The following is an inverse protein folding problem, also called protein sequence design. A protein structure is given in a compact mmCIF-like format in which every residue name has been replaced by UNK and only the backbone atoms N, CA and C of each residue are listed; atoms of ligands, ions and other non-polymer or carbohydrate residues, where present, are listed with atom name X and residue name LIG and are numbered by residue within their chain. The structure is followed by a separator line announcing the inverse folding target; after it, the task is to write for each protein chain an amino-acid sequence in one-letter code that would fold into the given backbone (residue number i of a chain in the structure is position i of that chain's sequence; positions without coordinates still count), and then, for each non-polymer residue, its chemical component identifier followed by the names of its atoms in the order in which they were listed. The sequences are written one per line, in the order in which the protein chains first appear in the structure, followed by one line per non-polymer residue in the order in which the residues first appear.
data_IF_134532595967
#
_entry.id   IF_134532595967
#
_cell.length_a   1.000
_cell.length_b   1.000
_cell.length_c   1.000
_cell.angle_alpha   90.00
_cell.angle_beta   90.00
_cell.angle_gamma   90.00
#
_symmetry.space_group_name_H-M   'P 1'
#
loop_
_entity.id
_entity.type
_entity.pdbx_description
1 polymer ?
#
# COMPACT_ATOMS: atom_id res chain seq x y z
N UNK A 1 -18.25 37.00 51.05
CA UNK A 1 -19.23 37.83 51.09
C UNK A 1 -20.60 36.78 50.77
N UNK A 2 -21.03 36.13 52.07
CA UNK A 2 -22.08 35.76 52.20
C UNK A 2 -23.29 35.94 50.60
N UNK A 3 -23.82 34.57 50.32
CA UNK A 3 -25.31 33.92 50.36
C UNK A 3 -26.13 34.47 49.55
N UNK A 4 -26.87 33.83 48.40
CA UNK A 4 -28.12 33.51 48.65
C UNK A 4 -28.67 32.43 47.55
N UNK A 5 -28.90 31.30 48.39
CA UNK A 5 -30.28 30.40 47.65
C UNK A 5 -31.56 31.04 48.11
N UNK A 6 -32.39 30.41 46.79
CA UNK A 6 -33.41 29.94 47.01
C UNK A 6 -33.86 28.81 46.78
N UNK A 7 -35.27 27.89 47.53
CA UNK A 7 -35.67 27.13 47.74
C UNK A 7 -36.67 26.96 46.74
N UNK A 8 -37.25 25.85 45.77
CA UNK A 8 -38.21 24.55 46.20
C UNK A 8 -39.48 25.15 45.92
N UNK A 9 -40.28 24.23 44.91
CA UNK A 9 -41.74 23.97 44.32
C UNK A 9 -42.14 22.66 44.23
N UNK A 10 -42.82 21.62 44.67
CA UNK A 10 -43.20 20.51 44.20
C UNK A 10 -44.59 21.04 43.59
N UNK A 11 -45.01 20.08 42.96
CA UNK A 11 -46.36 19.66 42.46
C UNK A 11 -46.14 18.75 42.12
N UNK A 12 -47.56 18.07 42.51
CA UNK A 12 -48.20 16.86 42.86
C UNK A 12 -49.00 16.27 41.60
N UNK A 13 -48.68 15.06 40.98
CA UNK A 13 -49.36 14.27 39.94
C UNK A 13 -50.83 14.33 40.64
N UNK A 14 -52.24 13.83 39.02
CA UNK A 14 -53.04 13.23 39.84
C UNK A 14 -52.93 11.84 39.01
N UNK A 15 -53.30 10.86 39.87
CA UNK A 15 -54.26 9.62 39.24
C UNK A 15 -55.48 9.81 38.63
N UNK A 16 -56.12 8.86 38.22
CA UNK A 16 -57.38 8.53 37.57
C UNK A 16 -57.10 7.17 36.72
N UNK A 17 -57.54 5.89 37.32
CA UNK A 17 -58.68 5.01 37.18
C UNK A 17 -58.69 4.42 36.37
N UNK A 18 -58.48 2.77 36.73
CA UNK A 18 -58.69 1.46 36.06
C UNK A 18 -60.25 1.53 35.51
N UNK A 19 -60.68 1.09 34.25
CA UNK A 19 -61.42 0.31 33.79
C UNK A 19 -61.36 -0.25 32.35
N UNK A 20 -61.32 -1.88 32.65
CA UNK A 20 -60.79 -2.97 31.65
C UNK A 20 -61.56 -2.78 30.32
N UNK A 21 -61.12 -4.02 29.55
CA UNK A 21 -61.00 -4.72 28.56
C UNK A 21 -60.61 -5.83 28.16
N UNK A 22 -60.75 -6.87 28.69
CA UNK A 22 -59.87 -8.43 28.67
C UNK A 22 -60.66 -8.59 27.16
N UNK A 23 -59.64 -9.07 26.16
CA UNK A 23 -59.78 -9.09 24.94
C UNK A 23 -58.24 -10.00 24.38
N UNK A 24 -58.83 -11.22 24.31
CA UNK A 24 -57.96 -12.44 24.00
C UNK A 24 -56.57 -12.46 23.15
N UNK A 25 -55.54 -12.84 23.86
CA UNK A 25 -54.52 -12.84 23.59
C UNK A 25 -54.03 -14.63 23.49
N UNK A 26 -54.61 -14.79 21.81
CA UNK A 26 -53.69 -16.37 21.15
C UNK A 26 -53.62 -16.08 19.36
N UNK A 27 -54.23 -14.93 18.93
CA UNK A 27 -53.42 -14.39 17.55
C UNK A 27 -53.16 -13.95 17.00
N UNK A 28 -52.11 -13.32 17.51
CA UNK A 28 -50.76 -12.09 17.30
C UNK A 28 -49.79 -12.94 17.04
N UNK A 29 -49.36 -14.11 18.01
CA UNK A 29 -47.90 -14.31 17.25
C UNK A 29 -47.58 -15.48 16.06
N UNK A 30 -48.33 -16.27 15.01
CA UNK A 30 -48.31 -16.17 13.79
C UNK A 30 -47.65 -15.82 12.42
N UNK A 31 -47.82 -14.00 12.85
CA UNK A 31 -47.59 -13.46 11.71
C UNK A 31 -45.76 -12.67 12.08
N UNK A 32 -45.44 -13.06 12.57
CA UNK A 32 -44.13 -12.16 13.08
C UNK A 32 -42.89 -13.31 12.56
N UNK A 33 -43.33 -14.34 12.40
CA UNK A 33 -41.98 -15.81 12.86
C UNK A 33 -41.51 -15.99 11.25
N UNK A 34 -42.34 -15.17 10.08
CA UNK A 34 -41.77 -15.50 8.46
C UNK A 34 -40.78 -13.82 7.85
N UNK A 35 -40.69 -12.97 8.82
CA UNK A 35 -40.15 -11.69 7.63
C UNK A 35 -38.72 -11.76 8.32
N UNK A 36 -38.31 -12.51 9.39
CA UNK A 36 -36.94 -12.41 9.70
C UNK A 36 -36.07 -13.72 9.18
N UNK A 37 -36.04 -14.11 8.17
CA UNK A 37 -35.42 -15.31 7.62
C UNK A 37 -34.75 -15.35 6.19
N UNK A 38 -35.28 -14.08 5.70
CA UNK A 38 -35.15 -13.77 4.00
C UNK A 38 -33.67 -11.85 4.28
N UNK A 39 -33.35 -12.18 5.09
CA UNK A 39 -32.16 -10.65 5.53
C UNK A 39 -30.89 -11.01 5.51
N UNK A 40 -30.25 -12.25 5.99
CA UNK A 40 -29.21 -12.92 6.37
C UNK A 40 -28.45 -13.85 4.82
N UNK A 41 -28.67 -13.27 3.98
CA UNK A 41 -28.42 -14.21 3.31
C UNK A 41 -26.64 -13.32 2.03
N UNK A 42 -27.09 -12.02 2.24
CA UNK A 42 -25.74 -11.38 1.57
C UNK A 42 -24.62 -10.69 2.30
N UNK A 43 -24.21 -11.26 3.31
CA UNK A 43 -23.25 -10.20 4.04
C UNK A 43 -21.85 -11.58 4.54
N UNK A 44 -21.70 -12.75 3.41
CA UNK A 44 -20.54 -13.57 3.57
C UNK A 44 -19.77 -13.87 2.24
N UNK A 45 -20.48 -13.06 1.14
CA UNK A 45 -19.44 -13.50 0.19
C UNK A 45 -18.27 -12.84 0.21
N UNK A 46 -17.68 -11.84 0.66
CA UNK A 46 -16.37 -11.35 0.71
C UNK A 46 -15.39 -11.36 0.97
N UNK A 47 -15.12 -12.35 2.23
CA UNK A 47 -14.04 -13.24 3.11
C UNK A 47 -13.57 -13.97 1.89
N UNK A 48 -14.38 -14.98 1.01
CA UNK A 48 -13.66 -16.55 0.37
C UNK A 48 -12.89 -15.89 -0.73
N UNK A 49 -12.93 -14.72 -1.45
CA UNK A 49 -12.17 -14.53 -2.49
C UNK A 49 -10.69 -13.69 -1.85
N UNK A 50 -10.87 -13.28 -1.04
CA UNK A 50 -9.61 -13.31 -0.28
C UNK A 50 -8.42 -14.13 0.22
N UNK A 51 -9.42 -14.63 0.80
CA UNK A 51 -8.75 -15.73 1.28
C UNK A 51 -8.13 -17.13 0.25
N UNK A 52 -8.60 -17.21 -0.95
CA UNK A 52 -7.82 -17.60 -2.19
C UNK A 52 -6.90 -17.04 -2.75
N UNK A 53 -6.53 -15.81 -2.72
CA UNK A 53 -5.06 -15.03 -3.25
C UNK A 53 -4.10 -15.22 -2.13
N UNK A 54 -4.24 -15.53 -1.04
CA UNK A 54 -3.05 -15.84 -0.05
C UNK A 54 -3.31 -16.86 0.83
N UNK A 55 -1.63 -17.84 0.85
CA UNK A 55 -1.75 -19.06 1.22
C UNK A 55 -1.04 -18.99 2.75
N UNK A 56 -1.51 -19.59 3.65
CA UNK A 56 -0.36 -19.51 4.75
C UNK A 56 0.56 -20.50 4.91
N UNK A 57 1.58 -20.38 5.32
CA UNK A 57 2.95 -21.28 5.17
C UNK A 57 3.71 -21.35 6.50
N UNK A 58 4.34 -21.94 7.29
CA UNK A 58 5.27 -21.56 8.26
C UNK A 58 5.88 -20.11 7.98
N UNK A 59 6.37 -19.33 8.65
CA UNK A 59 6.93 -18.07 8.09
C UNK A 59 8.26 -18.86 8.46
N UNK A 60 9.51 -18.48 7.76
CA UNK A 60 11.16 -18.34 7.34
C UNK A 60 11.40 -17.36 8.50
N UNK A 61 12.45 -17.09 8.92
CA UNK A 61 13.03 -16.47 9.72
C UNK A 61 13.05 -14.87 8.89
N UNK A 62 12.88 -14.64 7.84
CA UNK A 62 12.57 -13.38 6.99
C UNK A 62 10.98 -13.28 6.49
N UNK A 63 10.41 -13.99 6.74
CA UNK A 63 9.04 -14.31 6.13
C UNK A 63 8.81 -14.06 7.08
N UNK A 64 6.76 -13.77 6.38
CA UNK A 64 5.49 -13.41 7.44
C UNK A 64 5.06 -14.22 7.30
N UNK A 65 5.30 -15.73 7.13
CA UNK A 65 4.18 -16.32 6.90
C UNK A 65 2.79 -16.69 6.15
N UNK A 66 3.19 -15.85 4.87
CA UNK A 66 2.20 -16.06 4.38
C UNK A 66 3.03 -15.86 2.39
N UNK A 67 1.86 -16.80 1.55
CA UNK A 67 2.49 -16.99 0.17
C UNK A 67 1.73 -16.01 -0.41
N UNK A 68 2.33 -15.32 -1.55
CA UNK A 68 1.41 -15.12 -3.05
C UNK A 68 1.88 -16.01 -4.03
N UNK A 69 1.07 -16.41 -5.24
CA UNK A 69 1.38 -16.53 -6.38
C UNK A 69 2.89 -17.79 -6.15
N UNK A 70 3.05 -18.76 -5.03
CA UNK A 70 4.38 -19.85 -4.64
C UNK A 70 5.04 -18.77 -3.94
N UNK A 71 5.13 -17.87 -4.48
CA UNK A 71 6.59 -17.01 -3.22
C UNK A 71 6.14 -16.72 -1.62
N UNK A 72 6.82 -17.26 -0.76
CA UNK A 72 6.96 -16.39 0.31
C UNK A 72 6.78 -14.66 0.62
N UNK A 73 6.22 -14.48 1.22
CA UNK A 73 6.63 -13.00 1.13
C UNK A 73 7.12 -12.50 2.73
N UNK A 74 8.60 -11.69 2.17
CA UNK A 74 9.06 -11.29 2.51
C UNK A 74 8.85 -10.41 4.13
N UNK A 75 9.50 -10.25 5.06
CA UNK A 75 9.28 -9.40 6.38
C UNK A 75 9.94 -8.12 5.81
N UNK A 76 9.21 -7.05 6.23
CA UNK A 76 9.21 -5.53 5.86
C UNK A 76 10.87 -5.26 6.56
N UNK A 77 11.74 -4.65 5.97
CA UNK A 77 12.95 -3.96 6.59
C UNK A 77 12.23 -2.42 7.62
N UNK A 78 12.40 -2.67 8.95
CA UNK A 78 11.64 -1.68 9.45
C UNK A 78 12.72 -0.16 9.63
N UNK A 79 12.15 0.94 10.21
CA UNK A 79 12.97 2.25 9.64
C UNK A 79 14.26 2.34 10.61
N UNK A 80 14.48 1.25 11.60
CA UNK A 80 15.87 1.32 12.12
C UNK A 80 17.07 0.94 11.44
N UNK A 81 16.21 -0.12 9.99
CA UNK A 81 17.53 -0.43 9.31
C UNK A 81 17.51 1.05 8.05
N UNK A 82 16.90 1.87 8.54
CA UNK A 82 17.27 3.47 7.23
C UNK A 82 18.35 3.95 6.96
N UNK A 83 20.09 3.99 7.84
CA UNK A 83 21.35 3.82 7.46
C UNK A 83 21.45 2.91 6.61
N UNK A 84 20.87 1.92 6.44
CA UNK A 84 20.96 0.87 5.33
C UNK A 84 20.61 1.71 3.98
N UNK A 85 20.21 2.46 3.86
CA UNK A 85 19.41 2.96 2.35
C UNK A 85 20.07 4.20 1.95
N UNK A 86 21.02 4.95 3.11
CA UNK A 86 21.68 5.66 2.57
C UNK A 86 23.31 5.23 2.60
N UNK A 87 23.95 4.03 2.45
CA UNK A 87 25.01 3.48 2.40
C UNK A 87 25.86 4.06 1.64
N UNK A 88 26.80 4.36 1.82
CA UNK A 88 27.99 5.46 0.97
C UNK A 88 28.56 3.96 -0.31
N UNK A 89 28.37 2.73 -0.03
CA UNK A 89 28.56 1.91 -1.10
C UNK A 89 27.21 2.01 -2.40
N UNK A 90 26.52 2.22 -1.94
CA UNK A 90 24.99 2.45 -2.45
C UNK A 90 25.07 2.38 -3.75
N UNK A 91 25.72 3.76 -4.42
CA UNK A 91 26.24 3.61 -5.66
C UNK A 91 26.97 2.92 -6.70
N UNK A 92 28.08 2.16 -6.09
CA UNK A 92 28.79 0.97 -6.56
C UNK A 92 28.33 -0.12 -7.24
N UNK A 93 26.98 -0.76 -5.82
CA UNK A 93 26.76 -1.45 -5.77
C UNK A 93 25.23 -1.63 -7.10
N UNK A 94 24.29 -1.10 -6.42
CA UNK A 94 23.21 -0.80 -7.30
C UNK A 94 23.10 -0.21 -8.47
N UNK A 95 24.39 0.70 -8.62
CA UNK A 95 24.64 1.84 -10.04
C UNK A 95 22.87 2.36 -10.51
N UNK A 96 23.03 3.38 -8.81
CA UNK A 96 21.72 3.97 -9.38
C UNK A 96 21.37 5.28 -10.25
N UNK A 97 22.74 5.39 -11.33
CA UNK A 97 23.07 6.27 -11.66
C UNK A 97 22.16 5.74 -13.64
N UNK A 98 22.43 4.10 -13.47
CA UNK A 98 21.73 3.36 -14.50
C UNK A 98 20.54 3.11 -14.55
N UNK A 99 19.81 2.91 -13.20
CA UNK A 99 18.85 2.73 -12.96
C UNK A 99 18.21 4.04 -13.52
N UNK A 100 18.37 5.49 -12.98
CA UNK A 100 17.68 6.65 -13.39
C UNK A 100 17.67 6.74 -15.11
N UNK A 101 18.53 6.24 -15.58
CA UNK A 101 18.77 6.64 -17.10
C UNK A 101 17.64 5.44 -17.20
N UNK A 102 18.00 4.66 -17.01
CA UNK A 102 16.35 3.08 -17.68
C UNK A 102 15.22 3.63 -17.45
N UNK A 103 14.86 4.32 -16.44
CA UNK A 103 13.80 5.02 -16.47
C UNK A 103 12.99 5.91 -16.87
N UNK A 104 14.43 6.83 -17.65
CA UNK A 104 13.70 7.25 -19.09
C UNK A 104 12.91 8.43 -18.63
N UNK A 105 13.09 9.21 -17.58
CA UNK A 105 12.18 10.25 -16.90
C UNK A 105 12.59 11.78 -17.49
N UNK A 106 11.58 12.64 -17.34
CA UNK A 106 11.14 13.65 -18.58
C UNK A 106 10.55 14.89 -17.47
N UNK A 107 10.86 16.05 -17.83
CA UNK A 107 10.14 17.39 -17.12
C UNK A 107 8.43 16.89 -17.43
N UNK A 108 8.16 17.52 -16.27
CA UNK A 108 6.44 17.37 -16.67
C UNK A 108 5.79 16.10 -16.02
N UNK A 109 6.59 14.73 -15.86
CA UNK A 109 6.47 13.93 -15.49
C UNK A 109 6.08 13.54 -13.66
N UNK A 110 5.07 13.21 -13.46
CA UNK A 110 4.73 12.60 -11.90
C UNK A 110 5.31 11.29 -11.49
N UNK A 111 6.07 10.90 -10.74
CA UNK A 111 6.51 9.86 -10.48
C UNK A 111 5.79 9.43 -9.24
N UNK A 112 5.50 8.51 -8.98
CA UNK A 112 5.51 7.44 -7.58
C UNK A 112 6.65 6.95 -7.27
N UNK A 113 7.12 7.03 -6.46
CA UNK A 113 8.63 6.11 -5.58
C UNK A 113 7.57 5.08 -4.41
N UNK A 114 7.28 4.07 -4.39
CA UNK A 114 6.32 3.32 -3.67
C UNK A 114 7.27 1.90 -2.90
N UNK A 115 7.44 2.38 -1.56
CA UNK A 115 8.19 1.78 -0.36
C UNK A 115 9.54 2.97 -0.18
N UNK A 116 9.40 4.47 -0.44
CA UNK A 116 10.61 5.28 -0.64
C UNK A 116 11.30 5.17 0.23
N UNK A 117 11.48 4.94 1.57
CA UNK A 117 12.05 5.06 2.74
C UNK A 117 12.43 6.45 3.19
N UNK A 118 13.76 6.51 3.10
CA UNK A 118 14.31 7.72 3.47
C UNK A 118 14.47 9.12 2.66
N UNK A 119 13.61 8.32 1.44
CA UNK A 119 13.79 8.98 0.05
C UNK A 119 15.23 8.78 -1.11
N UNK A 120 15.97 8.10 -0.52
CA UNK A 120 17.40 8.08 -1.31
C UNK A 120 17.05 8.18 -2.98
N UNK A 121 16.10 7.75 -3.77
CA UNK A 121 15.73 7.78 -5.19
C UNK A 121 15.17 8.52 -5.61
N UNK A 122 14.06 8.60 -4.67
CA UNK A 122 13.10 10.50 -5.06
C UNK A 122 13.81 11.31 -4.80
N UNK A 123 14.82 11.87 -4.09
CA UNK A 123 15.53 12.78 -4.41
C UNK A 123 16.80 13.27 -5.79
N UNK A 124 17.01 11.93 -6.37
CA UNK A 124 17.57 11.82 -7.48
C UNK A 124 16.69 12.10 -8.84
N UNK A 125 15.12 11.28 -8.45
CA UNK A 125 14.39 11.65 -9.38
C UNK A 125 13.84 13.28 -10.05
N UNK A 126 13.30 13.49 -8.77
CA UNK A 126 13.05 14.77 -8.63
C UNK A 126 13.32 15.74 -9.41
N UNK A 127 15.07 16.24 -9.73
CA UNK A 127 15.60 17.01 -10.40
C UNK A 127 15.46 16.95 -12.09
N UNK A 128 14.76 15.39 -12.10
CA UNK A 128 15.10 14.80 -13.74
C UNK A 128 13.22 15.27 -14.30
N UNK A 129 12.16 15.45 -13.22
CA UNK A 129 11.45 15.63 -13.94
C UNK A 129 10.65 17.08 -13.82
N UNK A 130 11.82 17.82 -13.54
CA UNK A 130 11.51 19.66 -13.25
C UNK A 130 11.67 19.69 -14.56
N UNK A 131 11.12 21.05 -15.29
CA UNK A 131 10.01 21.53 -14.50
C UNK A 131 8.79 21.21 -14.57
N UNK A 132 7.72 21.47 -14.16
CA UNK A 132 6.33 20.48 -14.01
C UNK A 132 6.01 19.59 -13.92
N UNK A 133 6.68 18.75 -13.09
CA UNK A 133 6.56 17.29 -12.86
C UNK A 133 6.71 17.26 -11.16
N UNK A 134 6.79 16.12 -10.26
CA UNK A 134 6.77 16.22 -9.45
C UNK A 134 6.66 14.55 -8.88
N UNK A 135 7.44 14.01 -7.44
CA UNK A 135 7.60 12.48 -6.86
C UNK A 135 6.65 12.62 -5.56
N UNK A 136 5.61 11.40 -5.81
CA UNK A 136 4.92 11.03 -4.96
C UNK A 136 6.03 9.87 -3.86
N UNK A 137 6.43 10.37 -2.92
CA UNK A 137 7.29 9.38 -2.37
C UNK A 137 6.31 8.49 -1.23
N UNK A 138 6.30 7.54 -1.02
CA UNK A 138 5.27 6.86 -0.58
C UNK A 138 5.85 5.97 0.43
N UNK A 139 5.25 5.73 1.43
CA UNK A 139 6.16 4.54 2.19
C UNK A 139 4.97 4.30 3.53
N UNK A 140 4.91 3.20 4.15
CA UNK A 140 3.97 2.38 4.90
C UNK A 140 4.24 2.74 6.64
N UNK A 141 5.80 3.34 6.65
CA UNK A 141 5.99 3.52 8.02
C UNK A 141 6.21 5.17 8.28
N UNK A 142 5.58 5.69 9.34
CA UNK A 142 5.61 6.99 9.70
C UNK A 142 6.86 7.89 9.89
N UNK A 143 7.86 7.02 10.34
CA UNK A 143 9.33 7.32 10.67
C UNK A 143 10.12 7.44 9.46
N UNK A 144 9.81 6.42 8.52
CA UNK A 144 10.59 7.44 7.24
C UNK A 144 9.84 8.36 6.67
N UNK A 145 9.18 8.20 6.74
CA UNK A 145 7.91 9.22 6.09
C UNK A 145 8.33 10.88 6.85
N UNK A 146 8.50 10.75 7.51
CA UNK A 146 9.91 11.83 8.98
C UNK A 146 11.07 12.01 8.15
N UNK A 147 11.97 10.96 8.35
CA UNK A 147 13.41 11.07 7.65
C UNK A 147 13.31 11.66 6.17
N UNK A 148 12.50 10.89 5.47
CA UNK A 148 12.07 11.36 4.00
C UNK A 148 11.95 13.03 3.92
N UNK A 149 10.78 13.63 4.52
CA UNK A 149 10.49 14.81 4.75
C UNK A 149 11.75 15.78 5.11
N UNK A 150 12.41 15.01 6.24
CA UNK A 150 13.59 16.22 6.74
C UNK A 150 14.70 16.03 5.41
N UNK A 151 14.94 15.04 4.90
CA UNK A 151 15.97 14.46 3.89
C UNK A 151 15.63 15.80 2.53
N UNK A 152 14.16 15.34 1.85
CA UNK A 152 13.90 16.62 0.62
C UNK A 152 14.04 17.79 1.32
N UNK A 153 13.38 18.15 2.45
CA UNK A 153 14.10 19.91 3.16
C UNK A 153 15.13 19.93 3.34
N UNK A 154 16.00 18.96 3.60
CA UNK A 154 17.09 19.84 3.40
C UNK A 154 17.89 19.81 2.26
N UNK A 155 17.61 19.31 1.33
CA UNK A 155 18.09 19.15 -0.17
C UNK A 155 17.39 20.47 -0.90
N UNK A 156 16.58 21.24 -0.30
CA UNK A 156 15.92 21.81 -0.86
C UNK A 156 14.82 21.55 -2.05
N UNK A 157 14.39 20.37 -2.12
CA UNK A 157 13.46 19.22 -3.08
C UNK A 157 12.21 19.83 -3.03
N UNK A 158 11.03 20.73 -3.11
CA UNK A 158 9.79 20.95 -2.87
C UNK A 158 9.07 20.05 -3.98
N UNK A 159 9.63 19.99 -4.80
CA UNK A 159 8.92 19.04 -5.55
C UNK A 159 8.56 17.17 -5.38
N UNK A 160 9.00 16.82 -4.27
CA UNK A 160 9.08 15.72 -3.54
C UNK A 160 7.78 15.91 -2.40
N UNK A 161 6.70 15.16 -2.78
CA UNK A 161 5.55 15.17 -1.74
C UNK A 161 5.84 13.93 -1.08
N UNK A 162 5.84 13.59 0.17
CA UNK A 162 5.75 12.62 0.88
C UNK A 162 4.22 12.34 1.45
N UNK A 163 4.28 10.91 1.10
CA UNK A 163 2.80 10.35 1.32
C UNK A 163 2.50 9.10 2.30
N UNK A 164 1.82 8.79 3.25
CA UNK A 164 1.32 8.05 4.59
C UNK A 164 0.74 7.00 3.80
N UNK A 165 1.11 5.98 3.21
CA UNK A 165 0.16 4.65 2.59
C UNK A 165 -0.24 4.15 3.56
N UNK A 166 -1.24 2.79 3.20
CA UNK A 166 -1.72 1.74 4.63
C UNK A 166 -1.16 0.61 4.01
N UNK A 167 -1.01 -0.83 4.17
CA UNK A 167 -0.50 -1.86 3.90
C UNK A 167 -0.79 -2.62 2.67
N UNK A 168 -1.97 -2.18 1.86
CA UNK A 168 -2.64 -2.61 0.92
C UNK A 168 -3.59 -1.26 0.24
N UNK A 169 -2.75 -0.34 0.44
CA UNK A 169 -3.16 0.72 -0.61
C UNK A 169 -2.05 2.33 -0.36
N UNK A 170 -1.55 2.75 -1.68
CA UNK A 170 -0.63 3.61 -1.87
C UNK A 170 -0.97 4.70 -1.68
N UNK A 171 -3.01 5.35 -1.35
CA UNK A 171 -3.18 6.06 -1.47
C UNK A 171 -3.38 7.80 -2.50
N UNK A 172 -2.94 7.25 -3.39
CA UNK A 172 -2.41 8.03 -4.95
C UNK A 172 -3.63 8.64 -5.45
N UNK A 173 -4.15 10.00 -5.75
CA UNK A 173 -5.10 10.05 -6.73
C UNK A 173 -5.33 9.01 -8.29
N UNK A 174 -6.58 9.14 -8.39
CA UNK A 174 -6.74 8.31 -9.90
C UNK A 174 -6.01 8.52 -10.75
N UNK A 175 -5.64 8.41 -12.09
CA UNK A 175 -4.89 8.39 -12.90
C UNK A 175 -3.90 10.03 -13.23
N UNK A 176 -3.18 9.92 -11.81
CA UNK A 176 -2.50 10.75 -11.51
C UNK A 176 -1.10 10.68 -11.57
N UNK A 177 -0.19 9.77 -11.69
CA UNK A 177 1.12 8.86 -11.78
C UNK A 177 1.27 8.57 -13.74
N UNK A 178 2.75 8.97 -14.06
CA UNK A 178 2.73 8.69 -15.22
C UNK A 178 3.91 7.07 -15.19
N UNK A 179 4.42 7.03 -14.07
CA UNK A 179 5.79 6.21 -13.44
C UNK A 179 5.56 5.90 -11.80
N UNK A 180 5.31 4.21 -11.71
CA UNK A 180 5.49 4.15 -10.31
C UNK A 180 6.36 3.33 -10.12
N UNK A 181 7.32 3.23 -9.52
CA UNK A 181 8.67 2.56 -9.57
C UNK A 181 8.26 1.68 -7.95
N UNK A 182 9.31 0.63 -7.77
CA UNK A 182 9.04 -0.25 -6.31
C UNK A 182 10.62 -0.80 -6.34
N UNK A 183 11.21 -0.61 -5.47
CA UNK A 183 13.29 -0.88 -5.66
C UNK A 183 13.34 -1.29 -4.45
N UNK A 184 13.56 -2.92 -4.14
CA UNK A 184 13.83 -3.89 -3.05
C UNK A 184 12.41 -3.71 -2.20
N UNK A 185 11.43 -3.53 -2.57
CA UNK A 185 9.82 -3.63 -2.14
C UNK A 185 8.97 -4.45 -2.12
N UNK A 186 8.58 -4.96 -3.80
CA UNK A 186 7.86 -5.43 -3.84
C UNK A 186 7.93 -7.02 -3.18
N UNK A 187 8.99 -7.51 -3.03
CA UNK A 187 9.07 -8.77 -2.72
C UNK A 187 8.58 -9.08 -1.14
N UNK A 188 8.29 -7.36 -0.55
CA UNK A 188 7.91 -7.14 1.30
C UNK A 188 6.66 -6.82 1.58
N UNK A 189 6.12 -6.65 0.02
CA UNK A 189 3.97 -5.96 0.44
C UNK A 189 3.45 -7.25 0.88
N UNK A 190 2.86 -7.00 2.35
CA UNK A 190 2.37 -7.84 2.66
C UNK A 190 0.62 -8.40 1.70
N UNK A 191 0.33 -7.31 1.33
CA UNK A 191 -0.79 -7.35 0.32
C UNK A 191 -0.69 -7.03 -1.27
N UNK A 192 0.45 -7.59 -1.96
CA UNK A 192 1.04 -7.50 -3.28
C UNK A 192 -0.45 -7.36 -4.02
N UNK A 193 -1.07 -7.41 -3.96
CA UNK A 193 -2.22 -7.53 -4.88
C UNK A 193 -3.27 -6.56 -4.82
N UNK A 194 -3.64 -5.42 -3.44
CA UNK A 194 -4.34 -4.85 -3.32
C UNK A 194 -3.02 -3.57 -3.76
N UNK A 195 -2.04 -3.77 -3.40
CA UNK A 195 -1.41 -2.43 -3.23
C UNK A 195 -1.24 -2.38 -5.37
N UNK A 196 -0.88 -3.64 -5.52
CA UNK A 196 -0.71 -3.01 -7.30
C UNK A 196 -1.88 -2.33 -7.89
N UNK A 197 -3.02 -3.29 -6.97
CA UNK A 197 -4.48 -2.49 -7.72
C UNK A 197 -4.88 -1.10 -7.25
N UNK A 198 -4.44 -0.66 -6.33
CA UNK A 198 -4.07 1.12 -6.10
C UNK A 198 -3.35 1.87 -7.10
N UNK A 199 -2.13 1.14 -7.33
CA UNK A 199 -0.65 1.35 -7.69
C UNK A 199 -1.94 1.44 -9.30
N UNK A 200 -2.36 1.26 -9.72
CA UNK A 200 -2.75 0.92 -11.28
C UNK A 200 -3.91 1.84 -11.51
N UNK A 201 -4.66 1.69 -10.56
CA UNK A 201 -5.74 2.89 -9.89
C UNK A 201 -5.20 4.47 -10.46
N UNK A 202 -4.17 4.63 -9.55
CA UNK A 202 -3.45 5.65 -9.76
C UNK A 202 -2.68 6.26 -10.85
N UNK A 203 -2.26 5.10 -11.85
CA UNK A 203 -1.48 5.33 -13.11
C UNK A 203 -2.39 5.96 -13.84
N UNK A 204 -1.75 6.70 -14.74
CA UNK A 204 -2.44 7.18 -16.27
C UNK A 204 -2.52 6.21 -17.15
N UNK A 205 -3.75 5.84 -17.97
CA UNK A 205 -3.61 4.79 -19.50
C UNK A 205 -2.18 5.47 -20.00
N UNK A 206 -1.73 3.92 -20.22
CA UNK A 206 -0.53 4.15 -20.70
C UNK A 206 0.35 4.31 -20.00
N UNK A 207 0.98 4.67 -18.60
CA UNK A 207 1.81 4.46 -17.45
C UNK A 207 2.34 3.76 -17.54
N UNK A 208 3.42 3.62 -16.64
CA UNK A 208 4.34 2.46 -16.48
C UNK A 208 4.40 1.79 -15.18
N UNK A 209 4.95 0.68 -14.86
CA UNK A 209 4.99 0.26 -13.52
C UNK A 209 6.54 -0.61 -13.48
N UNK A 210 7.15 0.01 -12.46
CA UNK A 210 8.87 -0.38 -12.55
C UNK A 210 9.21 -0.81 -11.45
N UNK A 211 9.13 -2.30 -11.74
CA UNK A 211 10.04 -3.37 -9.88
C UNK A 211 11.51 -3.63 -10.71
N UNK A 212 12.14 -3.63 -9.49
CA UNK A 212 13.77 -3.07 -9.31
C UNK A 212 13.66 -3.82 -8.36
N UNK A 213 14.51 -5.39 -8.65
CA UNK A 213 14.32 -6.23 -7.62
C UNK A 213 15.87 -7.29 -7.28
N UNK A 214 16.75 -7.18 -6.53
CA UNK A 214 17.44 -7.92 -6.70
C UNK A 214 17.69 -9.02 -7.25
N UNK A 215 18.72 -9.69 -7.79
CA UNK A 215 18.43 -10.94 -8.83
C UNK A 215 18.27 -12.56 -7.69
N UNK A 216 17.37 -13.25 -7.68
CA UNK A 216 17.74 -14.33 -7.54
C UNK A 216 18.12 -15.48 -8.08
N UNK A 217 17.99 -15.31 -9.21
CA UNK A 217 18.89 -15.79 -10.48
C UNK A 217 20.43 -16.20 -9.85
N UNK A 218 21.30 -14.46 -9.70
CA UNK A 218 22.19 -14.82 -9.26
C UNK A 218 22.14 -15.20 -7.78
N UNK A 219 23.50 -16.08 -7.66
CA UNK A 219 23.18 -16.48 -6.38
C UNK A 219 24.84 -15.75 -5.74
N UNK A 220 25.81 -15.13 -6.56
CA UNK A 220 26.93 -14.03 -5.87
C UNK A 220 26.16 -12.48 -5.59
N UNK A 221 24.65 -12.36 -6.17
CA UNK A 221 24.24 -11.29 -5.06
C UNK A 221 24.14 -11.29 -3.66
N UNK A 222 24.67 -10.32 -2.48
CA UNK A 222 24.69 -10.68 -1.01
C UNK A 222 23.85 -10.39 -0.14
N UNK A 223 22.03 -10.98 -1.04
CA UNK A 223 21.01 -10.42 -0.19
C UNK A 223 20.51 -11.98 0.17
N UNK A 224 19.64 -11.79 1.57
CA UNK A 224 19.11 -12.68 1.85
C UNK A 224 18.11 -13.26 0.36
N UNK A 225 17.77 -14.37 0.24
CA UNK A 225 16.72 -15.35 -0.16
C UNK A 225 15.36 -14.71 -0.61
N UNK A 226 15.02 -13.97 0.47
CA UNK A 226 13.47 -14.00 0.80
C UNK A 226 13.55 -12.32 -0.27
N UNK A 227 14.30 -11.55 0.20
CA UNK A 227 14.71 -10.33 -0.21
C UNK A 227 14.88 -10.37 -1.78
N UNK A 228 15.01 -11.32 -2.72
CA UNK A 228 15.07 -11.27 -4.26
C UNK A 228 14.19 -11.50 -4.98
N UNK A 229 14.00 -11.47 -6.23
CA UNK A 229 12.99 -11.61 -6.89
C UNK A 229 13.36 -11.98 -7.89
N UNK A 230 12.73 -13.33 -9.01
CA UNK A 230 13.44 -13.94 -10.22
C UNK A 230 12.44 -12.98 -11.22
N UNK A 231 13.01 -12.32 -12.34
CA UNK A 231 12.29 -12.04 -13.56
C UNK A 231 11.10 -12.37 -13.65
N UNK A 232 11.00 -14.12 -13.74
CA UNK A 232 10.17 -14.91 -14.05
C UNK A 232 8.91 -14.79 -12.85
N UNK A 233 9.40 -14.32 -11.87
CA UNK A 233 8.06 -14.29 -10.67
C UNK A 233 7.82 -12.93 -11.02
N UNK A 234 8.39 -11.94 -11.36
CA UNK A 234 7.84 -10.49 -11.07
C UNK A 234 7.25 -10.55 -12.32
N UNK A 235 7.06 -11.40 -13.52
CA UNK A 235 6.46 -11.60 -14.45
C UNK A 235 5.14 -12.34 -14.78
N UNK A 236 4.87 -13.15 -13.86
CA UNK A 236 3.83 -14.02 -13.56
C UNK A 236 2.86 -13.67 -12.29
N UNK A 237 3.78 -12.56 -11.58
CA UNK A 237 2.86 -11.82 -10.69
C UNK A 237 1.99 -10.75 -11.18
N UNK A 238 2.54 -10.01 -12.79
CA UNK A 238 2.32 -8.68 -13.42
C UNK A 238 0.89 -9.78 -14.53
N UNK A 239 0.83 -11.13 -15.00
CA UNK A 239 -0.18 -11.44 -15.36
C UNK A 239 -1.16 -11.17 -14.81
N UNK A 240 -2.23 -10.59 -13.46
CA UNK A 240 -3.20 -11.05 -13.15
C UNK A 240 -3.47 -9.33 -13.15
N UNK A 241 -2.65 -8.72 -13.60
CA UNK A 241 -3.16 -7.41 -14.14
C UNK A 241 -3.69 -6.96 -15.39
N UNK A 242 -3.62 -5.81 -15.97
CA UNK A 242 -3.80 -5.31 -17.41
C UNK A 242 -2.75 -4.30 -17.36
N UNK A 243 -1.68 -5.11 -17.13
CA UNK A 243 -0.08 -4.76 -17.71
C UNK A 243 0.28 -5.82 -18.99
N UNK A 244 1.12 -4.99 -19.67
CA UNK A 244 2.02 -5.26 -20.49
C UNK A 244 3.52 -5.39 -20.74
N UNK A 245 4.17 -6.24 -20.61
CA UNK A 245 5.88 -6.38 -20.46
C UNK A 245 6.51 -5.60 -21.35
N UNK A 246 7.23 -4.39 -21.02
CA UNK A 246 8.39 -4.04 -22.14
C UNK A 246 9.34 -4.14 -22.59
N UNK A 247 10.14 -4.24 -21.06
CA UNK A 247 11.24 -5.01 -21.10
C UNK A 247 12.19 -4.51 -19.88
N UNK A 248 13.20 -5.54 -20.27
CA UNK A 248 13.76 -6.12 -18.41
C UNK A 248 15.50 -5.03 -19.11
N UNK A 249 15.91 -5.11 -17.81
CA UNK A 249 17.22 -3.62 -18.21
C UNK A 249 18.11 -4.77 -17.08
N UNK A 250 19.07 -5.67 -17.40
CA UNK A 250 19.64 -6.57 -17.02
C UNK A 250 21.25 -5.75 -16.26
N UNK A 251 21.35 -4.17 -16.84
CA UNK A 251 22.53 -4.03 -16.36
C UNK A 251 23.34 -3.85 -15.00
N UNK A 252 22.59 -3.86 -14.36
CA UNK A 252 22.88 -3.07 -12.82
C UNK A 252 23.65 -4.50 -12.35
N UNK A 253 24.32 -3.97 -11.23
CA UNK A 253 25.49 -5.48 -10.63
C UNK A 253 24.46 -6.31 -10.17
N UNK A 254 23.46 -6.06 -9.50
CA UNK A 254 22.76 -6.93 -8.48
C UNK A 254 21.32 -6.68 -8.52
N UNK A 255 21.16 -6.00 -9.39
CA UNK A 255 19.16 -5.85 -9.64
C UNK A 255 19.19 -6.30 -10.94
N UNK A 256 17.64 -6.28 -11.03
CA UNK A 256 17.29 -5.90 -12.81
C UNK A 256 16.12 -5.10 -12.36
N UNK A 257 15.98 -4.41 -13.43
CA UNK A 257 14.66 -3.69 -14.01
C UNK A 257 13.51 -4.11 -14.90
N UNK A 258 12.47 -4.23 -14.34
CA UNK A 258 11.27 -4.51 -15.27
C UNK A 258 10.39 -3.77 -15.48
N UNK A 259 10.09 -3.46 -16.65
CA UNK A 259 9.25 -2.51 -16.82
C UNK A 259 8.01 -2.89 -17.71
N UNK A 260 6.63 -2.53 -17.00
CA UNK A 260 5.50 -2.90 -17.27
C UNK A 260 4.75 -1.66 -18.07
N UNK A 261 3.75 -1.70 -18.75
CA UNK A 261 2.85 -0.89 -19.58
C UNK A 261 1.41 -1.08 -19.16
N UNK A 262 0.92 -0.38 -18.32
CA UNK A 262 -0.83 -0.51 -18.46
C UNK A 262 -1.29 -0.05 -19.99
N UNK A 263 -1.88 -1.15 -19.81
CA UNK A 263 -2.80 -1.06 -21.07
C UNK A 263 -3.95 -0.16 -20.62
N UNK A 264 -4.30 0.54 -21.82
CA UNK A 264 -5.57 1.30 -21.78
C UNK A 264 -6.92 0.99 -21.97
#
# INVERSE_FOLDING_TARGET
MRLHRPRGATVRAPQRNLAGATMNAVTFWRSVFIACLLATGAALAQPAAFAQRYSPAPASADGIGKRYMGREIAAVMGWQGAAWLERGEREREERTDLLLAALALRPGMVVADIGAGTGYLSRRMAPAVMPGGKVWAVDVQPEMISLLQASAKKSGLTQIEARLSSVDDVKLPAASVDLAIMVDVYHELAYPYEVMASVLTALKPGGRVVFVEYKAEDRGVPIKPLHKMSEAQIKREATVFPLEWERTVSTLPWQHVVVFRKRG
#
